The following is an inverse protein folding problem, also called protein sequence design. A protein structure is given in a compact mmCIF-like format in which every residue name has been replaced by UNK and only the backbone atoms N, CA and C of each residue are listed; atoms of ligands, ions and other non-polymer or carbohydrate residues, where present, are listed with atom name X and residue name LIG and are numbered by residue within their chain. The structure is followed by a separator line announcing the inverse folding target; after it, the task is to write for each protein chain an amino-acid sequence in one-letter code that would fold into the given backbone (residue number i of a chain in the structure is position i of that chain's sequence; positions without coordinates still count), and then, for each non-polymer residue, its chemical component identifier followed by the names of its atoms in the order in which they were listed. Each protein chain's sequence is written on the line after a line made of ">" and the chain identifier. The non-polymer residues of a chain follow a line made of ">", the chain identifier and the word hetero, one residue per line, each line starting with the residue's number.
data_IF_339816310445
#
_entry.id   IF_339816310445
#
_cell.length_a   1.000
_cell.length_b   1.000
_cell.length_c   1.000
_cell.angle_alpha   90.00
_cell.angle_beta   90.00
_cell.angle_gamma   90.00
#
_symmetry.space_group_name_H-M   'P 1'
#
loop_
_entity.id
_entity.type
_entity.pdbx_description
1 polymer ?
2 polymer ?
3 water ?
#
# COMPACT_ATOMS: atom_id res chain seq x y z
N UNK A 1 -11.67 17.12 20.72
CA UNK A 1 -12.15 17.91 19.55
C UNK A 1 -11.86 17.16 18.25
N UNK A 2 -12.93 16.74 17.57
CA UNK A 2 -12.77 16.01 16.31
C UNK A 2 -13.45 16.71 15.14
N UNK A 3 -12.82 16.61 13.98
CA UNK A 3 -13.33 17.22 12.76
C UNK A 3 -13.39 16.18 11.67
N UNK A 4 -14.35 16.33 10.77
CA UNK A 4 -14.47 15.48 9.59
C UNK A 4 -14.17 16.47 8.47
N UNK A 5 -13.12 16.18 7.72
CA UNK A 5 -12.65 17.08 6.69
C UNK A 5 -12.50 16.51 5.31
N UNK A 6 -12.57 17.41 4.32
CA UNK A 6 -12.26 17.05 2.93
C UNK A 6 -11.17 18.02 2.56
N UNK A 7 -10.31 17.62 1.63
CA UNK A 7 -9.14 18.39 1.27
C UNK A 7 -8.82 18.36 -0.22
N UNK A 8 -8.28 19.46 -0.71
CA UNK A 8 -7.86 19.59 -2.11
C UNK A 8 -6.46 20.20 -2.14
N UNK A 9 -5.58 19.59 -2.92
CA UNK A 9 -4.23 20.10 -3.10
C UNK A 9 -4.04 20.62 -4.52
N UNK A 10 -3.65 21.89 -4.66
CA UNK A 10 -3.31 22.48 -5.96
C UNK A 10 -1.78 22.47 -5.81
N UNK A 11 -1.10 21.59 -6.53
CA UNK A 11 0.35 21.47 -6.44
C UNK A 11 1.32 22.49 -6.96
N UNK A 12 2.47 22.53 -6.30
CA UNK A 12 3.59 23.36 -6.69
C UNK A 12 4.84 22.49 -6.54
N UNK A 13 5.81 22.63 -7.46
CA UNK A 13 7.03 21.84 -7.35
C UNK A 13 7.83 22.48 -6.21
N UNK A 14 8.88 21.80 -5.76
CA UNK A 14 9.66 22.31 -4.63
C UNK A 14 10.22 23.73 -4.74
N UNK A 15 10.70 24.13 -5.91
CA UNK A 15 11.23 25.48 -6.12
C UNK A 15 10.52 26.06 -7.34
N UNK A 16 9.31 26.58 -7.12
CA UNK A 16 8.48 27.15 -8.18
C UNK A 16 8.80 28.57 -8.61
N UNK A 17 8.55 28.86 -9.88
CA UNK A 17 8.74 30.22 -10.37
C UNK A 17 7.57 31.05 -9.80
N UNK A 18 7.72 32.36 -9.84
CA UNK A 18 6.66 33.22 -9.33
C UNK A 18 5.40 33.08 -10.17
N UNK A 19 5.56 32.84 -11.48
CA UNK A 19 4.39 32.64 -12.31
C UNK A 19 3.67 31.33 -11.97
N UNK A 20 4.43 30.27 -11.67
CA UNK A 20 3.81 29.01 -11.27
C UNK A 20 3.01 29.22 -10.00
N UNK A 21 3.58 29.97 -9.06
CA UNK A 21 2.90 30.24 -7.79
C UNK A 21 1.63 31.04 -7.99
N UNK A 22 1.73 32.08 -8.82
CA UNK A 22 0.58 32.92 -9.07
C UNK A 22 -0.56 32.13 -9.71
N UNK A 23 -0.21 31.27 -10.66
CA UNK A 23 -1.22 30.48 -11.35
C UNK A 23 -1.87 29.46 -10.42
N UNK A 24 -1.07 28.84 -9.55
CA UNK A 24 -1.63 27.87 -8.62
C UNK A 24 -2.50 28.58 -7.59
N UNK A 25 -2.05 29.73 -7.11
CA UNK A 25 -2.83 30.46 -6.11
C UNK A 25 -4.17 30.90 -6.72
N UNK A 26 -4.15 31.32 -7.97
CA UNK A 26 -5.38 31.75 -8.63
C UNK A 26 -6.37 30.58 -8.74
N UNK A 27 -5.88 29.42 -9.13
CA UNK A 27 -6.78 28.28 -9.23
C UNK A 27 -7.32 27.91 -7.85
N UNK A 28 -6.46 27.91 -6.83
CA UNK A 28 -6.90 27.56 -5.47
C UNK A 28 -7.95 28.56 -4.97
N UNK A 29 -7.74 29.84 -5.25
CA UNK A 29 -8.72 30.84 -4.84
C UNK A 29 -10.06 30.65 -5.56
N UNK A 30 -10.01 30.30 -6.84
CA UNK A 30 -11.23 30.06 -7.61
C UNK A 30 -11.99 28.89 -7.01
N UNK A 31 -11.26 27.86 -6.59
CA UNK A 31 -11.90 26.70 -5.98
C UNK A 31 -12.53 27.05 -4.63
N UNK A 32 -11.83 27.84 -3.82
CA UNK A 32 -12.38 28.27 -2.54
C UNK A 32 -13.68 29.03 -2.80
N UNK A 33 -13.64 29.94 -3.78
CA UNK A 33 -14.82 30.73 -4.10
C UNK A 33 -16.00 29.89 -4.54
N UNK A 34 -15.77 28.92 -5.43
CA UNK A 34 -16.86 28.08 -5.89
C UNK A 34 -17.39 27.21 -4.74
N UNK A 35 -16.48 26.67 -3.93
CA UNK A 35 -16.88 25.83 -2.81
C UNK A 35 -17.74 26.62 -1.81
N UNK A 36 -17.36 27.86 -1.55
CA UNK A 36 -18.11 28.71 -0.62
C UNK A 36 -19.46 29.07 -1.22
N UNK A 37 -19.53 29.05 -2.55
CA UNK A 37 -20.75 29.39 -3.26
C UNK A 37 -21.69 28.19 -3.34
N UNK A 38 -21.25 27.04 -2.81
CA UNK A 38 -22.09 25.85 -2.82
C UNK A 38 -21.75 24.73 -3.79
N UNK A 39 -20.67 24.88 -4.54
CA UNK A 39 -20.28 23.85 -5.48
C UNK A 39 -19.96 22.54 -4.76
N UNK A 40 -20.18 21.42 -5.43
CA UNK A 40 -19.90 20.11 -4.85
C UNK A 40 -18.39 19.99 -4.62
N UNK A 41 -17.98 19.96 -3.36
CA UNK A 41 -16.57 19.89 -3.01
C UNK A 41 -15.91 18.61 -3.49
N UNK A 42 -16.60 17.49 -3.38
CA UNK A 42 -16.03 16.24 -3.84
C UNK A 42 -15.74 16.26 -5.34
N UNK A 43 -16.63 16.86 -6.12
CA UNK A 43 -16.43 16.96 -7.57
C UNK A 43 -15.24 17.87 -7.86
N UNK A 44 -15.09 18.93 -7.07
CA UNK A 44 -13.96 19.83 -7.25
C UNK A 44 -12.65 19.07 -6.97
N UNK A 45 -12.65 18.21 -5.97
CA UNK A 45 -11.44 17.46 -5.63
C UNK A 45 -11.11 16.47 -6.74
N UNK A 46 -12.12 15.76 -7.23
CA UNK A 46 -11.89 14.79 -8.30
C UNK A 46 -11.34 15.50 -9.53
N UNK A 47 -11.84 16.69 -9.82
CA UNK A 47 -11.41 17.44 -10.97
C UNK A 47 -10.04 18.12 -10.88
N UNK A 48 -9.69 18.59 -9.68
CA UNK A 48 -8.48 19.37 -9.52
C UNK A 48 -7.43 19.01 -8.51
N UNK A 49 -7.76 18.16 -7.54
CA UNK A 49 -6.81 17.83 -6.50
C UNK A 49 -5.72 16.87 -6.94
N UNK A 50 -4.49 17.16 -6.50
CA UNK A 50 -3.36 16.32 -6.84
C UNK A 50 -3.03 15.29 -5.76
N UNK A 51 -3.76 15.28 -4.65
CA UNK A 51 -3.42 14.32 -3.62
C UNK A 51 -4.08 12.95 -3.77
N UNK A 52 -3.67 11.99 -2.95
CA UNK A 52 -4.16 10.63 -3.01
C UNK A 52 -5.62 10.40 -2.67
N UNK A 53 -6.27 11.40 -2.09
CA UNK A 53 -7.68 11.24 -1.73
C UNK A 53 -8.58 11.88 -2.79
N UNK A 54 -7.98 12.44 -3.84
CA UNK A 54 -8.76 13.12 -4.86
C UNK A 54 -9.88 12.29 -5.46
N UNK A 55 -9.58 11.04 -5.80
CA UNK A 55 -10.59 10.17 -6.40
C UNK A 55 -11.69 9.75 -5.45
N UNK A 56 -11.54 10.10 -4.17
CA UNK A 56 -12.58 9.81 -3.20
C UNK A 56 -13.17 11.14 -2.73
N UNK A 57 -13.18 12.12 -3.63
CA UNK A 57 -13.75 13.42 -3.33
C UNK A 57 -12.97 14.22 -2.30
N UNK A 58 -11.71 13.88 -2.09
CA UNK A 58 -10.92 14.58 -1.08
C UNK A 58 -11.31 14.25 0.34
N UNK A 59 -12.14 13.23 0.54
CA UNK A 59 -12.55 12.89 1.90
C UNK A 59 -11.40 12.38 2.74
N UNK A 60 -11.23 13.00 3.91
CA UNK A 60 -10.17 12.62 4.84
C UNK A 60 -10.72 11.87 6.05
N UNK A 61 -12.04 11.93 6.25
CA UNK A 61 -12.62 11.29 7.41
C UNK A 61 -12.46 12.12 8.69
N UNK A 62 -12.49 11.41 9.82
CA UNK A 62 -12.39 12.04 11.13
C UNK A 62 -10.99 12.07 11.69
N UNK A 63 -10.78 12.98 12.63
CA UNK A 63 -9.49 13.10 13.30
C UNK A 63 -9.53 14.20 14.34
N UNK A 64 -8.54 14.18 15.23
CA UNK A 64 -8.47 15.20 16.27
C UNK A 64 -7.71 16.41 15.75
N UNK A 65 -7.98 17.57 16.33
CA UNK A 65 -7.29 18.78 15.90
C UNK A 65 -5.79 18.61 16.04
N UNK A 66 -5.35 17.91 17.09
CA UNK A 66 -3.93 17.70 17.33
C UNK A 66 -3.28 16.75 16.32
N UNK A 67 -4.09 16.02 15.57
CA UNK A 67 -3.56 15.10 14.57
C UNK A 67 -3.31 15.82 13.23
N UNK A 68 -3.78 17.05 13.11
CA UNK A 68 -3.60 17.83 11.88
C UNK A 68 -2.22 18.43 11.77
N UNK A 69 -1.78 18.73 10.54
CA UNK A 69 -0.46 19.35 10.47
C UNK A 69 -0.64 20.75 11.09
N UNK A 70 0.43 21.27 11.69
CA UNK A 70 0.37 22.56 12.33
C UNK A 70 -0.15 23.69 11.46
N UNK A 71 0.18 23.65 10.18
CA UNK A 71 -0.26 24.71 9.28
C UNK A 71 -1.78 24.76 9.07
N UNK A 72 -2.49 23.72 9.48
CA UNK A 72 -3.94 23.69 9.33
C UNK A 72 -4.65 23.81 10.68
N UNK A 73 -4.00 23.36 11.74
CA UNK A 73 -4.61 23.34 13.07
C UNK A 73 -5.12 24.67 13.58
N UNK A 74 -4.30 25.72 13.52
CA UNK A 74 -4.74 27.02 14.01
C UNK A 74 -5.98 27.52 13.27
N UNK A 75 -5.94 27.48 11.95
CA UNK A 75 -7.05 27.94 11.16
C UNK A 75 -8.33 27.15 11.42
N UNK A 76 -8.21 25.84 11.48
CA UNK A 76 -9.38 25.00 11.68
C UNK A 76 -9.95 25.02 13.09
N UNK A 77 -9.14 25.40 14.07
CA UNK A 77 -9.62 25.42 15.45
C UNK A 77 -10.82 26.35 15.67
N UNK A 78 -10.96 27.39 14.84
CA UNK A 78 -12.05 28.35 15.02
C UNK A 78 -13.08 28.31 13.90
N UNK A 79 -13.00 27.28 13.06
CA UNK A 79 -13.94 27.13 11.95
C UNK A 79 -15.21 26.45 12.44
N UNK A 80 -16.25 26.56 11.65
CA UNK A 80 -17.52 25.92 11.96
C UNK A 80 -17.88 24.97 10.80
N UNK A 81 -18.84 24.10 11.04
CA UNK A 81 -19.29 23.16 10.02
C UNK A 81 -19.68 23.90 8.76
N UNK A 82 -19.23 23.39 7.62
CA UNK A 82 -19.55 23.99 6.34
C UNK A 82 -18.51 24.98 5.84
N UNK A 83 -17.63 25.44 6.72
CA UNK A 83 -16.62 26.38 6.31
C UNK A 83 -15.63 25.81 5.29
N UNK A 84 -15.19 26.67 4.39
CA UNK A 84 -14.16 26.32 3.42
C UNK A 84 -12.97 27.16 3.90
N UNK A 85 -11.85 26.51 4.13
CA UNK A 85 -10.68 27.20 4.63
C UNK A 85 -9.53 27.15 3.63
N UNK A 86 -8.93 28.30 3.38
CA UNK A 86 -7.82 28.37 2.46
C UNK A 86 -7.96 29.53 1.49
N UNK A 87 -7.05 29.64 0.51
CA UNK A 87 -5.94 28.70 0.32
C UNK A 87 -4.85 28.85 1.38
N UNK A 88 -4.33 27.72 1.83
CA UNK A 88 -3.24 27.70 2.80
C UNK A 88 -2.02 27.18 2.05
N UNK A 89 -0.94 27.93 2.10
CA UNK A 89 0.27 27.52 1.41
C UNK A 89 1.17 26.61 2.24
N UNK A 90 1.72 25.58 1.61
CA UNK A 90 2.65 24.68 2.25
C UNK A 90 3.80 24.49 1.27
N UNK A 91 4.77 23.68 1.64
CA UNK A 91 5.88 23.44 0.74
C UNK A 91 5.48 22.67 -0.51
N UNK A 92 4.30 22.06 -0.53
CA UNK A 92 3.88 21.28 -1.70
C UNK A 92 2.77 21.91 -2.54
N UNK A 93 2.30 23.09 -2.17
CA UNK A 93 1.27 23.75 -2.95
C UNK A 93 0.30 24.54 -2.12
N UNK A 94 -0.90 24.71 -2.65
CA UNK A 94 -1.96 25.44 -1.96
C UNK A 94 -3.03 24.44 -1.57
N UNK A 95 -3.53 24.57 -0.36
CA UNK A 95 -4.51 23.67 0.19
C UNK A 95 -5.85 24.30 0.47
N UNK A 96 -6.91 23.55 0.21
CA UNK A 96 -8.28 24.00 0.47
C UNK A 96 -8.91 22.92 1.31
N UNK A 97 -9.51 23.32 2.44
CA UNK A 97 -10.16 22.38 3.33
C UNK A 97 -11.64 22.69 3.48
N UNK A 98 -12.45 21.64 3.62
CA UNK A 98 -13.87 21.83 3.87
C UNK A 98 -14.18 21.12 5.18
N UNK A 99 -14.85 21.83 6.09
CA UNK A 99 -15.22 21.25 7.36
C UNK A 99 -16.58 20.58 7.18
N UNK A 100 -16.57 19.26 7.00
CA UNK A 100 -17.82 18.54 6.80
C UNK A 100 -18.59 18.45 8.11
N UNK A 101 -17.88 18.35 9.22
CA UNK A 101 -18.54 18.24 10.50
C UNK A 101 -17.54 18.41 11.64
N UNK A 102 -18.10 18.60 12.82
CA UNK A 102 -17.37 18.72 14.07
C UNK A 102 -18.15 17.87 15.05
N UNK A 103 -17.46 17.22 15.98
CA UNK A 103 -18.13 16.39 16.99
C UNK A 103 -17.29 16.33 18.25
N UNK B 1 12.10 24.90 11.40
CA UNK B 1 12.87 23.65 11.64
C UNK B 1 12.40 22.54 10.71
N UNK B 2 13.33 21.70 10.29
CA UNK B 2 13.01 20.58 9.43
C UNK B 2 13.65 19.34 10.02
N UNK B 3 12.99 18.20 9.85
CA UNK B 3 13.51 16.95 10.37
C UNK B 3 13.45 15.86 9.30
N UNK B 4 14.47 15.02 9.28
CA UNK B 4 14.54 13.88 8.37
C UNK B 4 14.16 12.74 9.32
N UNK B 5 12.97 12.19 9.11
CA UNK B 5 12.44 11.14 9.98
C UNK B 5 12.22 9.79 9.33
N UNK B 6 12.26 8.76 10.16
CA UNK B 6 11.86 7.41 9.76
C UNK B 6 10.69 7.10 10.71
N UNK B 7 9.75 6.29 10.24
CA UNK B 7 8.53 6.04 10.98
C UNK B 7 8.08 4.61 10.93
N UNK B 8 7.53 4.12 12.04
CA UNK B 8 6.99 2.77 12.12
C UNK B 8 5.57 2.88 12.67
N UNK B 9 4.64 2.20 12.01
CA UNK B 9 3.24 2.19 12.44
C UNK B 9 2.84 0.79 12.91
N UNK B 10 2.36 0.70 14.15
CA UNK B 10 1.84 -0.55 14.70
C UNK B 10 0.35 -0.22 14.67
N UNK B 11 -0.37 -0.80 13.70
CA UNK B 11 -1.80 -0.53 13.55
C UNK B 11 -2.82 -0.99 14.55
N UNK B 12 -3.92 -0.25 14.58
CA UNK B 12 -5.06 -0.56 15.43
C UNK B 12 -6.31 -0.39 14.58
N UNK B 13 -7.35 -1.21 14.83
CA UNK B 13 -8.59 -1.07 14.04
C UNK B 13 -9.27 0.21 14.52
N UNK B 14 -10.29 0.66 13.78
CA UNK B 14 -11.00 1.89 14.10
C UNK B 14 -11.50 2.12 15.53
N UNK B 15 -12.19 1.12 16.07
CA UNK B 15 -12.77 1.19 17.43
C UNK B 15 -12.19 0.00 18.18
N UNK B 16 -10.90 0.08 18.55
CA UNK B 16 -10.26 -1.03 19.25
C UNK B 16 -10.68 -1.28 20.71
N UNK B 17 -10.61 -2.54 21.10
CA UNK B 17 -10.91 -2.91 22.48
C UNK B 17 -9.68 -2.53 23.29
N UNK B 18 -9.82 -2.51 24.61
CA UNK B 18 -8.69 -2.15 25.46
C UNK B 18 -7.58 -3.18 25.30
N UNK B 19 -7.98 -4.44 25.07
CA UNK B 19 -6.99 -5.50 24.87
C UNK B 19 -6.16 -5.25 23.62
N UNK B 20 -6.85 -4.85 22.55
CA UNK B 20 -6.17 -4.57 21.29
C UNK B 20 -5.20 -3.40 21.45
N UNK B 21 -5.64 -2.36 22.16
CA UNK B 21 -4.80 -1.20 22.38
C UNK B 21 -3.57 -1.61 23.18
N UNK B 22 -3.77 -2.37 24.25
CA UNK B 22 -2.65 -2.80 25.10
C UNK B 22 -1.63 -3.65 24.36
N UNK B 23 -2.11 -4.55 23.52
CA UNK B 23 -1.23 -5.41 22.75
C UNK B 23 -0.39 -4.63 21.74
N UNK B 24 -1.01 -3.64 21.10
CA UNK B 24 -0.29 -2.84 20.12
C UNK B 24 0.73 -1.96 20.84
N UNK B 25 0.33 -1.42 21.98
CA UNK B 25 1.24 -0.57 22.74
C UNK B 25 2.45 -1.38 23.19
N UNK B 26 2.21 -2.62 23.62
CA UNK B 26 3.29 -3.51 24.07
C UNK B 26 4.29 -3.75 22.96
N UNK B 27 3.80 -4.07 21.78
CA UNK B 27 4.68 -4.31 20.65
C UNK B 27 5.48 -3.06 20.32
N UNK B 28 4.81 -1.91 20.32
CA UNK B 28 5.48 -0.65 20.00
C UNK B 28 6.55 -0.32 21.03
N UNK B 29 6.27 -0.53 22.31
CA UNK B 29 7.26 -0.24 23.34
C UNK B 29 8.48 -1.14 23.20
N UNK B 30 8.25 -2.38 22.80
CA UNK B 30 9.34 -3.33 22.62
C UNK B 30 10.24 -2.85 21.48
N UNK B 31 9.62 -2.36 20.42
CA UNK B 31 10.37 -1.87 19.27
C UNK B 31 11.17 -0.62 19.64
N UNK B 32 10.57 0.26 20.43
CA UNK B 32 11.27 1.47 20.86
C UNK B 32 12.52 1.07 21.65
N UNK B 33 12.38 0.10 22.54
CA UNK B 33 13.53 -0.36 23.32
C UNK B 33 14.61 -0.97 22.45
N UNK B 34 14.22 -1.80 21.48
CA UNK B 34 15.19 -2.42 20.59
C UNK B 34 15.95 -1.35 19.81
N UNK B 35 15.21 -0.34 19.34
CA UNK B 35 15.81 0.74 18.57
C UNK B 35 16.77 1.58 19.41
N UNK B 36 16.38 1.90 20.63
CA UNK B 36 17.24 2.69 21.49
C UNK B 36 18.50 1.92 21.83
N UNK B 37 18.39 0.60 21.90
CA UNK B 37 19.55 -0.22 22.22
C UNK B 37 20.40 -0.57 21.01
N UNK B 38 20.13 0.11 19.89
CA UNK B 38 20.98 -0.10 18.72
C UNK B 38 20.50 -0.87 17.51
N UNK B 39 19.29 -1.41 17.54
CA UNK B 39 18.79 -2.16 16.41
C UNK B 39 18.65 -1.26 15.18
N UNK B 40 18.86 -1.83 14.01
CA UNK B 40 18.73 -1.09 12.75
C UNK B 40 17.27 -0.69 12.61
N UNK B 41 16.98 0.62 12.68
CA UNK B 41 15.61 1.09 12.62
C UNK B 41 14.93 0.74 11.30
N UNK B 42 15.69 0.79 10.21
CA UNK B 42 15.13 0.45 8.92
C UNK B 42 14.65 -1.00 8.87
N UNK B 43 15.44 -1.89 9.45
CA UNK B 43 15.05 -3.30 9.48
C UNK B 43 13.85 -3.52 10.38
N UNK B 44 13.75 -2.73 11.44
CA UNK B 44 12.61 -2.83 12.34
C UNK B 44 11.34 -2.40 11.60
N UNK B 45 11.47 -1.37 10.77
CA UNK B 45 10.34 -0.89 10.01
C UNK B 45 9.92 -1.93 8.97
N UNK B 46 10.92 -2.54 8.32
CA UNK B 46 10.65 -3.55 7.31
C UNK B 46 9.90 -4.73 7.92
N UNK B 47 10.28 -5.10 9.14
CA UNK B 47 9.68 -6.23 9.81
C UNK B 47 8.36 -5.96 10.56
N UNK B 48 8.13 -4.73 10.98
CA UNK B 48 6.96 -4.45 11.77
C UNK B 48 5.99 -3.35 11.36
N UNK B 49 6.45 -2.42 10.52
CA UNK B 49 5.60 -1.31 10.14
C UNK B 49 4.50 -1.65 9.16
N UNK B 50 3.31 -1.13 9.41
CA UNK B 50 2.18 -1.39 8.53
C UNK B 50 2.01 -0.29 7.47
N UNK B 51 2.84 0.75 7.52
CA UNK B 51 2.72 1.84 6.55
C UNK B 51 3.35 1.53 5.18
N UNK B 52 3.07 2.40 4.22
CA UNK B 52 3.57 2.25 2.86
C UNK B 52 5.08 2.42 2.71
N UNK B 53 5.73 3.04 3.68
CA UNK B 53 7.17 3.25 3.62
C UNK B 53 7.94 2.14 4.31
N UNK B 54 7.24 1.14 4.84
CA UNK B 54 7.89 0.06 5.56
C UNK B 54 9.05 -0.61 4.81
N UNK B 55 8.82 -0.95 3.55
CA UNK B 55 9.85 -1.61 2.74
C UNK B 55 11.11 -0.79 2.56
N UNK B 56 10.97 0.54 2.62
CA UNK B 56 12.11 1.42 2.47
C UNK B 56 12.59 1.88 3.84
N UNK B 57 12.53 0.98 4.82
CA UNK B 57 12.97 1.29 6.17
C UNK B 57 12.18 2.35 6.91
N UNK B 58 10.97 2.64 6.45
CA UNK B 58 10.15 3.64 7.10
C UNK B 58 10.65 5.05 6.86
N UNK B 59 11.49 5.25 5.86
CA UNK B 59 12.03 6.59 5.59
C UNK B 59 10.95 7.54 5.11
N UNK B 60 10.84 8.68 5.79
CA UNK B 60 9.84 9.68 5.44
C UNK B 60 10.46 10.90 4.78
N UNK B 61 11.79 10.94 4.77
CA UNK B 61 12.49 12.07 4.17
C UNK B 61 12.41 13.34 5.00
N UNK B 62 12.78 14.44 4.36
CA UNK B 62 12.76 15.75 5.00
C UNK B 62 11.37 16.32 5.08
N UNK B 63 11.05 16.90 6.24
CA UNK B 63 9.75 17.49 6.43
C UNK B 63 9.84 18.71 7.34
N UNK B 64 8.95 19.66 7.11
CA UNK B 64 8.89 20.86 7.91
C UNK B 64 8.11 20.51 9.17
N UNK B 65 8.60 20.97 10.30
CA UNK B 65 7.95 20.68 11.58
C UNK B 65 6.49 21.12 11.59
N UNK B 66 6.20 22.24 10.93
CA UNK B 66 4.84 22.77 10.87
C UNK B 66 3.90 21.94 10.00
N UNK B 67 4.44 21.01 9.21
CA UNK B 67 3.62 20.17 8.34
C UNK B 67 3.42 18.77 8.91
N UNK B 68 4.14 18.43 9.97
CA UNK B 68 3.98 17.12 10.59
C UNK B 68 2.67 17.08 11.39
N UNK B 69 2.13 15.87 11.63
CA UNK B 69 0.91 15.79 12.43
C UNK B 69 1.28 16.46 13.76
N UNK B 70 0.38 17.26 14.33
CA UNK B 70 0.68 17.94 15.58
C UNK B 70 1.19 17.03 16.68
N UNK B 71 0.59 15.86 16.84
CA UNK B 71 1.02 14.95 17.89
C UNK B 71 2.45 14.51 17.71
N UNK B 72 2.95 14.51 16.48
CA UNK B 72 4.33 14.13 16.22
C UNK B 72 5.25 15.32 16.47
N UNK B 73 4.89 16.48 15.95
CA UNK B 73 5.70 17.68 16.15
C UNK B 73 5.90 17.95 17.65
N UNK B 74 4.83 17.77 18.43
CA UNK B 74 4.88 17.99 19.87
C UNK B 74 5.87 17.04 20.53
N UNK B 75 5.81 15.77 20.14
CA UNK B 75 6.69 14.74 20.70
C UNK B 75 8.14 14.94 20.30
N UNK B 76 8.37 15.71 19.24
CA UNK B 76 9.71 15.96 18.71
C UNK B 76 10.23 17.35 19.08
N UNK B 77 9.55 18.02 20.01
CA UNK B 77 9.93 19.38 20.38
C UNK B 77 11.38 19.57 20.85
N UNK B 78 11.99 18.52 21.36
CA UNK B 78 13.37 18.61 21.84
C UNK B 78 14.25 17.53 21.27
N UNK B 79 13.74 16.82 20.27
CA UNK B 79 14.51 15.74 19.70
C UNK B 79 15.86 16.14 19.10
N UNK B 80 16.79 15.21 19.20
CA UNK B 80 18.13 15.39 18.69
C UNK B 80 18.39 14.23 17.74
N UNK B 81 19.43 14.38 16.92
CA UNK B 81 19.78 13.34 15.95
C UNK B 81 19.98 12.00 16.63
N UNK B 82 19.34 10.97 16.06
CA UNK B 82 19.46 9.63 16.58
C UNK B 82 18.36 9.24 17.57
N UNK B 83 17.63 10.23 18.09
CA UNK B 83 16.60 9.91 19.07
C UNK B 83 15.44 9.08 18.53
N UNK B 84 14.91 8.21 19.40
CA UNK B 84 13.75 7.39 19.09
C UNK B 84 12.63 7.97 19.93
N UNK B 85 11.52 8.34 19.30
CA UNK B 85 10.42 8.91 20.04
C UNK B 85 9.15 8.08 19.87
N UNK B 86 8.41 7.92 20.96
CA UNK B 86 7.19 7.15 20.93
C UNK B 86 7.19 6.10 22.01
N UNK B 87 6.17 5.21 22.03
CA UNK B 87 5.07 5.22 21.08
C UNK B 87 4.10 6.39 21.23
N UNK B 88 3.61 6.87 20.10
CA UNK B 88 2.65 7.97 20.06
C UNK B 88 1.35 7.39 19.50
N UNK B 89 0.25 7.60 20.21
CA UNK B 89 -1.04 7.08 19.78
C UNK B 89 -1.79 8.03 18.84
N UNK B 90 -2.37 7.47 17.79
CA UNK B 90 -3.21 8.26 16.89
C UNK B 90 -4.41 7.38 16.61
N UNK B 91 -5.33 7.89 15.80
CA UNK B 91 -6.50 7.11 15.45
C UNK B 91 -6.19 5.91 14.55
N UNK B 92 -4.97 5.82 14.01
CA UNK B 92 -4.63 4.68 13.17
C UNK B 92 -3.76 3.63 13.87
N UNK B 93 -3.27 3.95 15.07
CA UNK B 93 -2.43 3.02 15.81
C UNK B 93 -1.36 3.72 16.63
N UNK B 94 -0.24 3.03 16.85
CA UNK B 94 0.87 3.57 17.60
C UNK B 94 2.01 3.85 16.63
N UNK B 95 2.67 4.99 16.83
CA UNK B 95 3.74 5.42 15.95
C UNK B 95 5.07 5.54 16.67
N UNK B 96 6.14 5.17 15.98
CA UNK B 96 7.49 5.29 16.51
C UNK B 96 8.27 6.10 15.47
N UNK B 97 8.99 7.10 15.91
CA UNK B 97 9.77 7.94 15.00
C UNK B 97 11.23 7.95 15.36
N UNK B 98 12.09 8.00 14.35
CA UNK B 98 13.52 8.12 14.58
C UNK B 98 13.98 9.39 13.88
N UNK B 99 14.78 10.19 14.58
CA UNK B 99 15.30 11.42 14.00
C UNK B 99 16.62 11.09 13.31
N UNK B 100 16.59 11.06 11.98
CA UNK B 100 17.80 10.77 11.20
C UNK B 100 18.70 11.99 11.09
N UNK B 101 18.08 13.17 10.99
CA UNK B 101 18.82 14.42 10.84
C UNK B 101 17.86 15.57 11.13
N UNK B 102 18.41 16.76 11.31
CA UNK B 102 17.63 17.97 11.61
C UNK B 102 18.37 19.17 11.07
N UNK B 103 17.63 20.22 10.74
CA UNK B 103 18.26 21.43 10.22
C UNK B 103 17.33 22.62 10.40
N UNK C 1 -6.47 -13.19 7.74
CA UNK C 1 -7.78 -12.82 7.13
C UNK C 1 -7.87 -13.22 5.67
N UNK C 2 -9.08 -13.55 5.23
CA UNK C 2 -9.32 -13.95 3.85
C UNK C 2 -10.11 -12.85 3.15
N UNK C 3 -9.86 -12.70 1.86
CA UNK C 3 -10.55 -11.69 1.07
C UNK C 3 -11.06 -12.33 -0.22
N UNK C 4 -12.19 -11.83 -0.72
CA UNK C 4 -12.70 -12.28 -2.00
C UNK C 4 -12.56 -11.01 -2.84
N UNK C 5 -11.75 -11.10 -3.90
CA UNK C 5 -11.45 -9.92 -4.71
C UNK C 5 -11.73 -10.02 -6.19
N UNK C 6 -11.93 -8.85 -6.80
CA UNK C 6 -12.05 -8.76 -8.24
C UNK C 6 -10.94 -7.79 -8.62
N UNK C 7 -10.38 -7.95 -9.81
CA UNK C 7 -9.23 -7.16 -10.23
C UNK C 7 -9.29 -6.74 -11.69
N UNK C 8 -8.75 -5.57 -11.99
CA UNK C 8 -8.68 -5.04 -13.35
C UNK C 8 -7.25 -4.55 -13.59
N UNK C 9 -6.70 -4.93 -14.74
CA UNK C 9 -5.35 -4.51 -15.12
C UNK C 9 -5.39 -3.62 -16.35
N UNK C 10 -4.83 -2.42 -16.24
CA UNK C 10 -4.71 -1.50 -17.38
C UNK C 10 -3.20 -1.69 -17.61
N UNK C 11 -2.83 -2.40 -18.68
CA UNK C 11 -1.43 -2.70 -18.98
C UNK C 11 -0.47 -1.65 -19.44
N UNK C 12 0.79 -1.92 -19.14
CA UNK C 12 1.91 -1.09 -19.57
C UNK C 12 3.07 -2.01 -19.91
N UNK C 13 3.85 -1.67 -20.93
CA UNK C 13 4.99 -2.52 -21.30
C UNK C 13 6.05 -2.29 -20.22
N UNK C 14 7.10 -3.09 -20.25
CA UNK C 14 8.15 -3.01 -19.25
C UNK C 14 8.79 -1.65 -19.07
N UNK C 15 9.07 -0.96 -20.17
CA UNK C 15 9.70 0.36 -20.12
C UNK C 15 8.84 1.29 -20.95
N UNK C 16 7.76 1.81 -20.35
CA UNK C 16 6.82 2.69 -21.03
C UNK C 16 7.24 4.13 -21.17
N UNK C 17 6.74 4.79 -22.21
CA UNK C 17 7.03 6.21 -22.39
C UNK C 17 6.14 6.94 -21.40
N UNK C 18 6.47 8.19 -21.10
CA UNK C 18 5.65 8.94 -20.17
C UNK C 18 4.24 9.13 -20.72
N UNK C 19 4.12 9.26 -22.04
CA UNK C 19 2.78 9.40 -22.62
C UNK C 19 1.96 8.13 -22.43
N UNK C 20 2.60 6.96 -22.62
CA UNK C 20 1.88 5.70 -22.43
C UNK C 20 1.42 5.58 -20.97
N UNK C 21 2.29 5.95 -20.04
CA UNK C 21 1.94 5.88 -18.62
C UNK C 21 0.77 6.82 -18.29
N UNK C 22 0.81 8.04 -18.80
CA UNK C 22 -0.25 9.00 -18.53
C UNK C 22 -1.58 8.52 -19.07
N UNK C 23 -1.55 7.91 -20.24
CA UNK C 23 -2.78 7.40 -20.84
C UNK C 23 -3.37 6.26 -20.02
N UNK C 24 -2.52 5.33 -19.60
CA UNK C 24 -2.96 4.19 -18.79
C UNK C 24 -3.49 4.65 -17.43
N UNK C 25 -2.76 5.55 -16.78
CA UNK C 25 -3.18 6.03 -15.48
C UNK C 25 -4.53 6.74 -15.56
N UNK C 26 -4.72 7.54 -16.59
CA UNK C 26 -5.99 8.24 -16.75
C UNK C 26 -7.14 7.26 -16.91
N UNK C 27 -6.92 6.19 -17.65
CA UNK C 27 -7.95 5.17 -17.85
C UNK C 27 -8.27 4.50 -16.51
N UNK C 28 -7.23 4.18 -15.74
CA UNK C 28 -7.41 3.54 -14.44
C UNK C 28 -8.18 4.44 -13.47
N UNK C 29 -7.85 5.73 -13.47
CA UNK C 29 -8.54 6.67 -12.59
C UNK C 29 -10.01 6.79 -12.97
N UNK C 30 -10.30 6.79 -14.27
CA UNK C 30 -11.69 6.89 -14.74
C UNK C 30 -12.46 5.66 -14.29
N UNK C 31 -11.83 4.49 -14.36
CA UNK C 31 -12.48 3.26 -13.95
C UNK C 31 -12.77 3.28 -12.44
N UNK C 32 -11.81 3.76 -11.64
CA UNK C 32 -12.01 3.84 -10.20
C UNK C 32 -13.22 4.72 -9.91
N UNK C 33 -13.28 5.88 -10.58
CA UNK C 33 -14.38 6.83 -10.41
C UNK C 33 -15.72 6.21 -10.74
N UNK C 34 -15.79 5.50 -11.87
CA UNK C 34 -17.03 4.85 -12.29
C UNK C 34 -17.43 3.77 -11.30
N UNK C 35 -16.46 2.95 -10.89
CA UNK C 35 -16.71 1.88 -9.94
C UNK C 35 -17.21 2.40 -8.60
N UNK C 36 -16.68 3.55 -8.16
CA UNK C 36 -17.10 4.13 -6.89
C UNK C 36 -18.48 4.78 -7.00
N UNK C 37 -18.89 5.04 -8.23
CA UNK C 37 -20.20 5.65 -8.48
C UNK C 37 -21.26 4.62 -8.87
N UNK C 38 -21.02 3.36 -8.51
CA UNK C 38 -22.01 2.33 -8.79
C UNK C 38 -21.89 1.45 -10.03
N UNK C 39 -20.92 1.73 -10.91
CA UNK C 39 -20.78 0.93 -12.12
C UNK C 39 -20.51 -0.54 -11.77
N UNK C 40 -21.03 -1.44 -12.59
CA UNK C 40 -20.85 -2.87 -12.38
C UNK C 40 -19.36 -3.17 -12.59
N UNK C 41 -18.67 -3.56 -11.52
CA UNK C 41 -17.24 -3.84 -11.61
C UNK C 41 -16.91 -4.94 -12.61
N UNK C 42 -17.72 -6.00 -12.60
CA UNK C 42 -17.49 -7.10 -13.53
C UNK C 42 -17.56 -6.63 -14.98
N UNK C 43 -18.51 -5.74 -15.27
CA UNK C 43 -18.63 -5.22 -16.62
C UNK C 43 -17.42 -4.36 -16.96
N UNK C 44 -16.93 -3.60 -15.97
CA UNK C 44 -15.76 -2.76 -16.18
C UNK C 44 -14.54 -3.63 -16.50
N UNK C 45 -14.43 -4.77 -15.82
CA UNK C 45 -13.31 -5.68 -16.08
C UNK C 45 -13.41 -6.29 -17.47
N UNK C 46 -14.61 -6.73 -17.85
CA UNK C 46 -14.82 -7.34 -19.15
C UNK C 46 -14.44 -6.37 -20.26
N UNK C 47 -14.83 -5.12 -20.09
CA UNK C 47 -14.55 -4.10 -21.09
C UNK C 47 -13.15 -3.51 -21.09
N UNK C 48 -12.47 -3.50 -19.94
CA UNK C 48 -11.14 -2.87 -19.89
C UNK C 48 -9.95 -3.65 -19.38
N UNK C 49 -10.17 -4.72 -18.63
CA UNK C 49 -9.03 -5.46 -18.08
C UNK C 49 -8.25 -6.25 -19.11
N UNK C 50 -6.94 -6.27 -18.96
CA UNK C 50 -6.08 -7.01 -19.87
C UNK C 50 -5.60 -8.34 -19.31
N UNK C 51 -5.97 -8.67 -18.07
CA UNK C 51 -5.51 -9.94 -17.51
C UNK C 51 -6.41 -11.11 -17.88
N UNK C 52 -5.99 -12.32 -17.55
CA UNK C 52 -6.72 -13.52 -17.93
C UNK C 52 -8.06 -13.74 -17.25
N UNK C 53 -8.39 -12.92 -16.25
CA UNK C 53 -9.65 -13.07 -15.56
C UNK C 53 -10.68 -12.06 -16.06
N UNK C 54 -10.30 -11.28 -17.06
CA UNK C 54 -11.19 -10.25 -17.60
C UNK C 54 -12.59 -10.73 -17.98
N UNK C 55 -12.66 -11.82 -18.74
CA UNK C 55 -13.96 -12.34 -19.17
C UNK C 55 -14.76 -12.93 -18.01
N UNK C 56 -14.11 -13.07 -16.86
CA UNK C 56 -14.78 -13.58 -15.68
C UNK C 56 -15.15 -12.40 -14.77
N UNK C 57 -15.20 -11.22 -15.35
CA UNK C 57 -15.52 -10.03 -14.58
C UNK C 57 -14.42 -9.67 -13.60
N UNK C 58 -13.22 -10.17 -13.88
CA UNK C 58 -12.08 -9.91 -13.01
C UNK C 58 -12.15 -10.63 -11.67
N UNK C 59 -13.06 -11.60 -11.55
CA UNK C 59 -13.19 -12.34 -10.30
C UNK C 59 -11.96 -13.16 -10.00
N UNK C 60 -11.39 -12.96 -8.81
CA UNK C 60 -10.19 -13.68 -8.41
C UNK C 60 -10.52 -14.73 -7.37
N UNK C 61 -11.73 -14.66 -6.82
CA UNK C 61 -12.10 -15.62 -5.79
C UNK C 61 -11.51 -15.27 -4.44
N UNK C 62 -11.41 -16.30 -3.60
CA UNK C 62 -10.90 -16.15 -2.24
C UNK C 62 -9.41 -16.40 -2.12
N UNK C 63 -8.84 -15.85 -1.05
CA UNK C 63 -7.43 -16.04 -0.76
C UNK C 63 -7.06 -15.35 0.54
N UNK C 64 -5.92 -15.74 1.11
CA UNK C 64 -5.47 -15.11 2.35
C UNK C 64 -4.72 -13.83 2.00
N UNK C 65 -4.74 -12.86 2.89
CA UNK C 65 -4.03 -11.62 2.62
C UNK C 65 -2.54 -11.93 2.43
N UNK C 66 -2.06 -12.96 3.12
CA UNK C 66 -0.65 -13.36 3.01
C UNK C 66 -0.29 -13.93 1.63
N UNK C 67 -1.31 -14.37 0.89
CA UNK C 67 -1.10 -14.94 -0.45
C UNK C 67 -1.05 -13.89 -1.54
N UNK C 68 -1.45 -12.67 -1.21
CA UNK C 68 -1.45 -11.57 -2.16
C UNK C 68 -0.07 -11.02 -2.47
N UNK C 69 0.06 -10.35 -3.62
CA UNK C 69 1.33 -9.75 -4.00
C UNK C 69 1.55 -8.70 -2.91
N UNK C 70 2.80 -8.48 -2.50
CA UNK C 70 3.06 -7.51 -1.47
C UNK C 70 2.47 -6.13 -1.74
N UNK C 71 2.51 -5.69 -3.00
CA UNK C 71 1.98 -4.37 -3.34
C UNK C 71 0.47 -4.26 -3.12
N UNK C 72 -0.24 -5.38 -3.13
CA UNK C 72 -1.69 -5.37 -2.90
C UNK C 72 -2.03 -5.55 -1.43
N UNK C 73 -1.27 -6.39 -0.73
CA UNK C 73 -1.51 -6.62 0.70
C UNK C 73 -1.45 -5.28 1.41
N UNK C 74 -0.47 -4.47 1.02
CA UNK C 74 -0.29 -3.15 1.60
C UNK C 74 -1.49 -2.27 1.31
N UNK C 75 -1.90 -2.21 0.04
CA UNK C 75 -3.03 -1.38 -0.36
C UNK C 75 -4.38 -1.80 0.23
N UNK C 76 -4.50 -3.07 0.61
CA UNK C 76 -5.75 -3.60 1.15
C UNK C 76 -5.77 -3.75 2.67
N UNK C 77 -4.65 -3.44 3.31
CA UNK C 77 -4.55 -3.56 4.77
C UNK C 77 -5.74 -3.01 5.54
N UNK C 78 -6.22 -1.82 5.16
CA UNK C 78 -7.34 -1.20 5.86
C UNK C 78 -8.64 -1.16 5.07
N UNK C 79 -8.70 -1.89 3.97
CA UNK C 79 -9.91 -1.90 3.15
C UNK C 79 -11.06 -2.67 3.78
N UNK C 80 -12.27 -2.28 3.42
CA UNK C 80 -13.48 -2.94 3.92
C UNK C 80 -14.31 -3.44 2.74
N UNK C 81 -15.30 -4.27 3.03
CA UNK C 81 -16.17 -4.82 1.99
C UNK C 81 -16.78 -3.72 1.14
N UNK C 82 -16.68 -3.88 -0.18
CA UNK C 82 -17.24 -2.91 -1.09
C UNK C 82 -16.28 -1.85 -1.57
N UNK C 83 -15.12 -1.73 -0.92
CA UNK C 83 -14.14 -0.72 -1.32
C UNK C 83 -13.53 -0.97 -2.70
N UNK C 84 -13.23 0.13 -3.39
CA UNK C 84 -12.56 0.09 -4.67
C UNK C 84 -11.17 0.60 -4.29
N UNK C 85 -10.14 -0.14 -4.63
CA UNK C 85 -8.77 0.22 -4.26
C UNK C 85 -7.92 0.46 -5.51
N UNK C 86 -7.25 1.60 -5.56
CA UNK C 86 -6.40 1.92 -6.68
C UNK C 86 -6.61 3.31 -7.23
N UNK C 87 -5.95 3.67 -8.34
CA UNK C 87 -5.02 2.80 -9.07
C UNK C 87 -3.74 2.48 -8.31
N UNK C 88 -3.29 1.25 -8.43
CA UNK C 88 -2.04 0.83 -7.81
C UNK C 88 -1.11 0.54 -8.98
N UNK C 89 0.05 1.18 -8.99
CA UNK C 89 1.00 0.98 -10.09
C UNK C 89 1.97 -0.15 -9.77
N UNK C 90 2.16 -1.05 -10.74
CA UNK C 90 3.10 -2.15 -10.60
C UNK C 90 4.01 -2.06 -11.81
N UNK C 91 4.93 -3.01 -11.94
CA UNK C 91 5.79 -3.00 -13.09
C UNK C 91 5.08 -3.41 -14.37
N UNK C 92 3.84 -3.90 -14.27
CA UNK C 92 3.11 -4.33 -15.46
C UNK C 92 1.90 -3.47 -15.82
N UNK C 93 1.66 -2.40 -15.06
CA UNK C 93 0.55 -1.52 -15.35
C UNK C 93 -0.10 -0.93 -14.12
N UNK C 94 -1.34 -0.51 -14.27
CA UNK C 94 -2.13 0.04 -13.17
C UNK C 94 -3.22 -0.95 -12.84
N UNK C 95 -3.43 -1.15 -11.54
CA UNK C 95 -4.38 -2.13 -11.06
C UNK C 95 -5.50 -1.53 -10.24
N UNK C 96 -6.69 -2.11 -10.37
CA UNK C 96 -7.84 -1.66 -9.59
C UNK C 96 -8.43 -2.91 -8.96
N UNK C 97 -8.69 -2.84 -7.67
CA UNK C 97 -9.26 -3.97 -6.94
C UNK C 97 -10.58 -3.62 -6.30
N UNK C 98 -11.47 -4.61 -6.19
CA UNK C 98 -12.73 -4.41 -5.49
C UNK C 98 -12.81 -5.51 -4.44
N UNK C 99 -13.15 -5.13 -3.22
CA UNK C 99 -13.27 -6.11 -2.15
C UNK C 99 -14.71 -6.61 -2.14
N UNK C 100 -14.91 -7.82 -2.67
CA UNK C 100 -16.24 -8.42 -2.72
C UNK C 100 -16.67 -8.91 -1.34
N UNK C 101 -15.72 -9.41 -0.55
CA UNK C 101 -16.01 -9.91 0.80
C UNK C 101 -14.71 -9.97 1.58
N UNK C 102 -14.81 -10.04 2.90
CA UNK C 102 -13.65 -10.09 3.79
C UNK C 102 -14.06 -10.80 5.07
N UNK C 103 -13.18 -11.68 5.57
CA UNK C 103 -13.48 -12.42 6.79
C UNK C 103 -12.45 -12.24 7.89
N UNK D 1 14.38 -5.32 -5.15
CA UNK D 1 15.10 -6.58 -5.51
C UNK D 1 14.28 -7.44 -6.47
N UNK D 2 14.99 -8.11 -7.38
CA UNK D 2 14.36 -8.98 -8.36
C UNK D 2 14.99 -10.35 -8.29
N UNK D 3 14.18 -11.36 -8.58
CA UNK D 3 14.66 -12.73 -8.56
C UNK D 3 14.23 -13.46 -9.82
N UNK D 4 15.10 -14.35 -10.29
CA UNK D 4 14.82 -15.19 -11.45
C UNK D 4 14.56 -16.50 -10.74
N UNK D 5 13.31 -16.94 -10.76
CA UNK D 5 12.89 -18.14 -10.06
C UNK D 5 12.38 -19.26 -10.93
N UNK D 6 12.50 -20.46 -10.40
CA UNK D 6 11.92 -21.65 -11.01
C UNK D 6 10.98 -22.13 -9.92
N UNK D 7 9.86 -22.72 -10.33
CA UNK D 7 8.82 -23.11 -9.40
C UNK D 7 8.21 -24.47 -9.71
N UNK D 8 7.91 -25.22 -8.66
CA UNK D 8 7.29 -26.52 -8.77
C UNK D 8 6.03 -26.50 -7.91
N UNK D 9 4.92 -26.93 -8.49
CA UNK D 9 3.66 -26.98 -7.76
C UNK D 9 3.19 -28.43 -7.62
N UNK D 10 3.00 -28.86 -6.38
CA UNK D 10 2.46 -30.19 -6.10
C UNK D 10 1.04 -29.76 -5.73
N UNK D 11 0.08 -29.96 -6.64
CA UNK D 11 -1.30 -29.56 -6.44
C UNK D 11 -2.19 -30.23 -5.41
N UNK D 12 -3.14 -29.42 -4.92
CA UNK D 12 -4.17 -29.86 -3.99
C UNK D 12 -5.50 -29.31 -4.50
N UNK D 13 -6.57 -30.13 -4.45
CA UNK D 13 -7.88 -29.66 -4.92
C UNK D 13 -8.38 -28.59 -3.95
N UNK D 14 -9.48 -27.94 -4.29
CA UNK D 14 -10.03 -26.86 -3.46
C UNK D 14 -10.17 -27.14 -1.95
N UNK D 15 -10.89 -28.20 -1.62
CA UNK D 15 -11.14 -28.59 -0.22
C UNK D 15 -10.50 -29.97 -0.06
N UNK D 16 -9.18 -30.02 0.10
CA UNK D 16 -8.47 -31.29 0.25
C UNK D 16 -8.66 -32.04 1.55
N UNK D 17 -8.56 -33.36 1.46
CA UNK D 17 -8.65 -34.20 2.63
C UNK D 17 -7.27 -34.19 3.30
N UNK D 18 -7.22 -34.59 4.55
CA UNK D 18 -5.95 -34.65 5.28
C UNK D 18 -5.01 -35.61 4.56
N UNK D 19 -5.52 -36.70 4.01
CA UNK D 19 -4.65 -37.63 3.30
C UNK D 19 -4.04 -36.99 2.07
N UNK D 20 -4.84 -36.20 1.34
CA UNK D 20 -4.33 -35.52 0.15
C UNK D 20 -3.26 -34.50 0.56
N UNK D 21 -3.52 -33.76 1.63
CA UNK D 21 -2.56 -32.78 2.10
C UNK D 21 -1.24 -33.45 2.52
N UNK D 22 -1.35 -34.53 3.29
CA UNK D 22 -0.14 -35.21 3.74
C UNK D 22 0.68 -35.78 2.59
N UNK D 23 -0.01 -36.35 1.60
CA UNK D 23 0.67 -36.92 0.43
C UNK D 23 1.37 -35.85 -0.38
N UNK D 24 0.69 -34.73 -0.62
CA UNK D 24 1.28 -33.65 -1.40
C UNK D 24 2.49 -33.10 -0.65
N UNK D 25 2.35 -32.95 0.65
CA UNK D 25 3.45 -32.45 1.47
C UNK D 25 4.65 -33.40 1.44
N UNK D 26 4.40 -34.69 1.57
CA UNK D 26 5.48 -35.67 1.53
C UNK D 26 6.15 -35.68 0.16
N UNK D 27 5.38 -35.57 -0.90
CA UNK D 27 5.94 -35.53 -2.25
C UNK D 27 6.84 -34.31 -2.42
N UNK D 28 6.36 -33.17 -1.93
CA UNK D 28 7.10 -31.91 -2.05
C UNK D 28 8.40 -31.97 -1.25
N UNK D 29 8.33 -32.61 -0.08
CA UNK D 29 9.49 -32.74 0.80
C UNK D 29 10.55 -33.60 0.12
N UNK D 30 10.12 -34.69 -0.51
CA UNK D 30 11.04 -35.58 -1.19
C UNK D 30 11.73 -34.85 -2.34
N UNK D 31 10.97 -34.05 -3.07
CA UNK D 31 11.50 -33.30 -4.21
C UNK D 31 12.55 -32.28 -3.74
N UNK D 32 12.27 -31.60 -2.64
CA UNK D 32 13.21 -30.62 -2.10
C UNK D 32 14.50 -31.32 -1.70
N UNK D 33 14.38 -32.46 -1.02
CA UNK D 33 15.57 -33.21 -0.61
C UNK D 33 16.42 -33.59 -1.84
N UNK D 34 15.76 -34.04 -2.91
CA UNK D 34 16.49 -34.42 -4.11
C UNK D 34 17.16 -33.22 -4.76
N UNK D 35 16.44 -32.11 -4.84
CA UNK D 35 16.95 -30.89 -5.44
C UNK D 35 18.19 -30.41 -4.68
N UNK D 36 18.15 -30.51 -3.36
CA UNK D 36 19.27 -30.08 -2.54
C UNK D 36 20.47 -31.03 -2.61
N UNK D 37 20.23 -32.23 -3.13
CA UNK D 37 21.31 -33.21 -3.25
C UNK D 37 21.80 -33.42 -4.67
N UNK D 38 21.72 -32.37 -5.49
CA UNK D 38 22.21 -32.46 -6.86
C UNK D 38 21.24 -32.66 -8.01
N UNK D 39 20.03 -33.13 -7.72
CA UNK D 39 19.06 -33.36 -8.78
C UNK D 39 18.77 -32.07 -9.54
N UNK D 40 18.71 -32.15 -10.85
CA UNK D 40 18.43 -30.99 -11.69
C UNK D 40 17.01 -30.51 -11.38
N UNK D 41 16.90 -29.27 -10.92
CA UNK D 41 15.59 -28.71 -10.56
C UNK D 41 14.61 -28.71 -11.73
N UNK D 42 15.07 -28.30 -12.91
CA UNK D 42 14.21 -28.25 -14.08
C UNK D 42 13.64 -29.62 -14.41
N UNK D 43 14.46 -30.65 -14.29
CA UNK D 43 14.03 -32.01 -14.58
C UNK D 43 12.95 -32.42 -13.58
N UNK D 44 13.14 -32.06 -12.32
CA UNK D 44 12.17 -32.37 -11.28
C UNK D 44 10.84 -31.69 -11.58
N UNK D 45 10.90 -30.47 -12.12
CA UNK D 45 9.69 -29.72 -12.45
C UNK D 45 8.96 -30.41 -13.60
N UNK D 46 9.70 -30.81 -14.62
CA UNK D 46 9.13 -31.49 -15.77
C UNK D 46 8.42 -32.76 -15.33
N UNK D 47 9.05 -33.48 -14.41
CA UNK D 47 8.50 -34.73 -13.92
C UNK D 47 7.41 -34.63 -12.87
N UNK D 48 7.45 -33.60 -12.02
CA UNK D 48 6.46 -33.48 -10.94
C UNK D 48 5.55 -32.27 -10.86
N UNK D 49 5.92 -31.15 -11.48
CA UNK D 49 5.10 -29.96 -11.35
C UNK D 49 3.79 -29.95 -12.14
N UNK D 50 2.76 -29.41 -11.50
CA UNK D 50 1.43 -29.31 -12.11
C UNK D 50 1.12 -27.93 -12.69
N UNK D 51 2.01 -26.96 -12.50
CA UNK D 51 1.70 -25.64 -13.04
C UNK D 51 2.11 -25.51 -14.51
N UNK D 52 1.64 -24.43 -15.13
CA UNK D 52 1.86 -24.16 -16.55
C UNK D 52 3.28 -24.11 -17.08
N UNK D 53 4.25 -23.87 -16.20
CA UNK D 53 5.65 -23.78 -16.60
C UNK D 53 6.41 -25.10 -16.47
N UNK D 54 5.71 -26.15 -16.03
CA UNK D 54 6.34 -27.45 -15.83
C UNK D 54 7.24 -27.94 -16.96
N UNK D 55 6.73 -27.92 -18.18
CA UNK D 55 7.49 -28.39 -19.33
C UNK D 55 8.78 -27.60 -19.56
N UNK D 56 8.84 -26.38 -19.06
CA UNK D 56 10.02 -25.54 -19.21
C UNK D 56 10.85 -25.48 -17.94
N UNK D 57 10.90 -26.60 -17.23
CA UNK D 57 11.67 -26.66 -16.00
C UNK D 57 11.14 -25.79 -14.88
N UNK D 58 9.89 -25.36 -14.99
CA UNK D 58 9.30 -24.51 -13.97
C UNK D 58 9.85 -23.09 -13.99
N UNK D 59 10.50 -22.70 -15.08
CA UNK D 59 11.06 -21.35 -15.16
C UNK D 59 9.98 -20.27 -15.14
N UNK D 60 10.10 -19.36 -14.18
CA UNK D 60 9.15 -18.27 -14.00
C UNK D 60 9.69 -16.94 -14.51
N UNK D 61 10.98 -16.91 -14.83
CA UNK D 61 11.60 -15.68 -15.32
C UNK D 61 11.86 -14.69 -14.20
N UNK D 62 12.15 -13.46 -14.59
CA UNK D 62 12.44 -12.38 -13.65
C UNK D 62 11.17 -11.75 -13.10
N UNK D 63 11.23 -11.41 -11.82
CA UNK D 63 10.11 -10.77 -11.18
C UNK D 63 10.55 -9.95 -9.98
N UNK D 64 9.75 -8.96 -9.62
CA UNK D 64 10.04 -8.10 -8.48
C UNK D 64 9.53 -8.79 -7.22
N UNK D 65 10.32 -8.73 -6.15
CA UNK D 65 9.93 -9.38 -4.91
C UNK D 65 8.58 -8.91 -4.34
N UNK D 66 8.26 -7.62 -4.53
CA UNK D 66 7.01 -7.05 -4.04
C UNK D 66 5.80 -7.51 -4.83
N UNK D 67 6.03 -8.16 -5.97
CA UNK D 67 4.90 -8.62 -6.78
C UNK D 67 4.65 -10.12 -6.61
N UNK D 68 5.55 -10.81 -5.91
CA UNK D 68 5.40 -12.23 -5.67
C UNK D 68 4.38 -12.48 -4.56
N UNK D 69 3.80 -13.69 -4.52
CA UNK D 69 2.83 -13.99 -3.46
C UNK D 69 3.56 -13.73 -2.14
N UNK D 70 2.91 -13.07 -1.19
CA UNK D 70 3.53 -12.77 0.09
C UNK D 70 4.21 -13.95 0.76
N UNK D 71 3.55 -15.11 0.72
CA UNK D 71 4.10 -16.30 1.36
C UNK D 71 5.42 -16.76 0.75
N UNK D 72 5.66 -16.37 -0.50
CA UNK D 72 6.91 -16.72 -1.19
C UNK D 72 7.97 -15.67 -0.88
N UNK D 73 7.59 -14.40 -0.97
CA UNK D 73 8.53 -13.32 -0.68
C UNK D 73 9.06 -13.50 0.74
N UNK D 74 8.18 -13.89 1.65
CA UNK D 74 8.56 -14.11 3.04
C UNK D 74 9.56 -15.26 3.15
N UNK D 75 9.30 -16.34 2.41
CA UNK D 75 10.19 -17.49 2.43
C UNK D 75 11.54 -17.19 1.78
N UNK D 76 11.55 -16.22 0.87
CA UNK D 76 12.75 -15.80 0.14
C UNK D 76 13.44 -14.57 0.73
N UNK D 77 12.99 -14.13 1.90
CA UNK D 77 13.54 -12.93 2.54
C UNK D 77 15.06 -12.90 2.76
N UNK D 78 15.70 -14.07 2.82
CA UNK D 78 17.15 -14.13 3.04
C UNK D 78 17.79 -15.21 2.18
N UNK D 79 17.10 -15.61 1.12
CA UNK D 79 17.62 -16.64 0.24
C UNK D 79 18.80 -16.16 -0.61
N UNK D 80 19.69 -17.09 -0.94
CA UNK D 80 20.85 -16.78 -1.77
C UNK D 80 20.72 -17.48 -3.11
N UNK D 81 21.52 -17.04 -4.07
CA UNK D 81 21.50 -17.63 -5.40
C UNK D 81 21.74 -19.14 -5.27
N UNK D 82 20.88 -19.93 -5.89
CA UNK D 82 21.02 -21.38 -5.84
C UNK D 82 20.17 -22.07 -4.79
N UNK D 83 19.64 -21.30 -3.84
CA UNK D 83 18.82 -21.88 -2.79
C UNK D 83 17.50 -22.48 -3.24
N UNK D 84 17.07 -23.50 -2.52
CA UNK D 84 15.82 -24.18 -2.77
C UNK D 84 15.00 -23.83 -1.53
N UNK D 85 13.78 -23.33 -1.74
CA UNK D 85 12.93 -22.97 -0.62
C UNK D 85 11.61 -23.72 -0.68
N UNK D 86 11.13 -24.17 0.47
CA UNK D 86 9.88 -24.90 0.50
C UNK D 86 10.01 -26.21 1.25
N UNK D 87 8.94 -27.02 1.29
CA UNK D 87 7.65 -26.72 0.65
C UNK D 87 6.90 -25.59 1.36
N UNK D 88 6.15 -24.82 0.56
CA UNK D 88 5.35 -23.71 1.09
C UNK D 88 3.90 -24.00 0.72
N UNK D 89 3.02 -23.97 1.72
CA UNK D 89 1.60 -24.25 1.50
C UNK D 89 0.79 -23.04 1.08
N UNK D 90 -0.11 -23.23 0.11
CA UNK D 90 -1.02 -22.19 -0.33
C UNK D 90 -2.35 -22.89 -0.56
N UNK D 91 -3.36 -22.11 -0.91
CA UNK D 91 -4.67 -22.67 -1.18
C UNK D 91 -4.73 -23.53 -2.43
N UNK D 92 -3.63 -23.57 -3.21
CA UNK D 92 -3.63 -24.40 -4.41
C UNK D 92 -2.69 -25.61 -4.31
N UNK D 93 -1.97 -25.74 -3.21
CA UNK D 93 -1.06 -26.87 -3.07
C UNK D 93 0.22 -26.52 -2.35
N UNK D 94 1.27 -27.27 -2.63
CA UNK D 94 2.58 -27.00 -2.03
C UNK D 94 3.52 -26.51 -3.11
N UNK D 95 4.30 -25.50 -2.76
CA UNK D 95 5.23 -24.88 -3.68
C UNK D 95 6.69 -25.03 -3.29
N UNK D 96 7.53 -25.23 -4.30
CA UNK D 96 8.97 -25.33 -4.11
C UNK D 96 9.55 -24.32 -5.09
N UNK D 97 10.48 -23.49 -4.60
CA UNK D 97 11.09 -22.48 -5.44
C UNK D 97 12.60 -22.59 -5.46
N UNK D 98 13.20 -22.29 -6.60
CA UNK D 98 14.66 -22.30 -6.71
C UNK D 98 15.09 -20.92 -7.19
N UNK D 99 16.07 -20.34 -6.53
CA UNK D 99 16.58 -19.03 -6.92
C UNK D 99 17.66 -19.20 -7.99
N UNK D 100 17.32 -18.94 -9.25
CA UNK D 100 18.27 -19.07 -10.34
C UNK D 100 19.24 -17.89 -10.38
N UNK D 101 18.76 -16.71 -9.99
CA UNK D 101 19.59 -15.51 -10.03
C UNK D 101 18.86 -14.42 -9.23
N UNK D 102 19.59 -13.36 -8.87
CA UNK D 102 19.05 -12.24 -8.11
C UNK D 102 19.75 -10.98 -8.56
N UNK D 103 19.08 -9.84 -8.43
CA UNK D 103 19.69 -8.56 -8.80
C UNK D 103 18.98 -7.42 -8.10
N UNK E 1 -9.27 7.33 10.15
CA UNK E 1 -8.61 8.49 10.81
C UNK E 1 -7.67 9.17 9.84
N UNK E 2 -7.60 10.51 9.90
CA UNK E 2 -6.79 11.26 8.94
C UNK E 2 -5.32 11.57 9.24
N UNK E 3 -4.79 11.06 10.34
CA UNK E 3 -3.42 11.40 10.71
C UNK E 3 -2.38 11.19 9.62
N UNK E 4 -2.31 9.98 9.08
CA UNK E 4 -1.34 9.68 8.04
C UNK E 4 -1.79 10.11 6.64
N UNK E 5 -3.11 10.20 6.42
CA UNK E 5 -3.61 10.66 5.12
C UNK E 5 -3.12 12.08 4.89
N UNK E 6 -3.13 12.90 5.93
CA UNK E 6 -2.62 14.25 5.79
C UNK E 6 -1.09 14.27 5.66
N UNK E 7 -0.39 13.51 6.49
CA UNK E 7 1.06 13.53 6.42
C UNK E 7 1.56 13.12 5.03
N UNK E 8 0.90 12.12 4.44
CA UNK E 8 1.28 11.64 3.12
C UNK E 8 1.30 12.73 2.05
N UNK E 9 0.47 13.75 2.22
CA UNK E 9 0.40 14.83 1.25
C UNK E 9 1.69 15.64 1.17
N UNK E 10 2.40 15.74 2.28
CA UNK E 10 3.62 16.54 2.36
C UNK E 10 4.91 15.80 2.11
N UNK E 11 4.85 14.48 2.01
CA UNK E 11 6.06 13.69 1.78
C UNK E 11 6.72 13.91 0.42
N UNK E 12 8.05 14.05 0.45
CA UNK E 12 8.83 14.25 -0.77
C UNK E 12 10.08 13.38 -0.73
N UNK F 1 -8.76 -20.47 -5.19
CA UNK F 1 -7.73 -19.68 -4.44
C UNK F 1 -6.97 -18.81 -5.43
N UNK F 2 -6.68 -17.57 -5.04
CA UNK F 2 -6.02 -16.65 -5.94
C UNK F 2 -4.51 -16.52 -5.95
N UNK F 3 -3.80 -17.36 -5.20
CA UNK F 3 -2.34 -17.26 -5.12
C UNK F 3 -1.63 -17.19 -6.46
N UNK F 4 -1.83 -18.17 -7.32
CA UNK F 4 -1.17 -18.17 -8.62
C UNK F 4 -1.89 -17.31 -9.65
N UNK F 5 -3.19 -17.09 -9.47
CA UNK F 5 -3.93 -16.24 -10.41
C UNK F 5 -3.34 -14.84 -10.38
N UNK F 6 -2.98 -14.36 -9.19
CA UNK F 6 -2.38 -13.04 -9.10
C UNK F 6 -0.94 -13.11 -9.64
N UNK F 7 -0.17 -14.12 -9.25
CA UNK F 7 1.21 -14.19 -9.73
C UNK F 7 1.26 -14.20 -11.27
N UNK F 8 0.29 -14.86 -11.91
CA UNK F 8 0.23 -14.92 -13.37
C UNK F 8 0.20 -13.55 -14.02
N UNK F 9 -0.41 -12.59 -13.35
CA UNK F 9 -0.52 -11.24 -13.89
C UNK F 9 0.82 -10.53 -14.06
N UNK F 10 1.76 -10.84 -13.18
CA UNK F 10 3.07 -10.20 -13.20
C UNK F 10 4.17 -10.88 -14.01
N UNK F 11 3.96 -12.14 -14.41
CA UNK F 11 4.99 -12.84 -15.16
C UNK F 11 5.23 -12.30 -16.56
N UNK F 12 6.50 -12.20 -16.91
CA UNK F 12 6.93 -11.70 -18.22
C UNK F 12 7.86 -12.71 -18.89
#
# INVERSE_FOLDING_TARGET
>A
TELNLSHILIPLPENPTSDQVNEAESQARAIVDQARNGADFGKLAIAHSADQQALNGGQMGWGRIQELPGIFAQALSTAKKGDIVGPIRSGVGFHILKVNDLR
>B
TELNLSHILIPLPENPTSDQVNEAESQARAIVDQARNGADFGKLAIAHSADQQALNGGQMGWGRIQELPGIFAQALSTAKKGDIVGPIRSGVGFHILKVNDLR
>C
TELNLSHILIPLPENPTSDQVNEAESQARAIVDQARNGADFGKLAIAHSADQQALNGGQMGWGRIQELPGIFAQALSTAKKGDIVGPIRSGVGFHILKVNDLR
>D
TELNLSHILIPLPENPTSDQVNEAESQARAIVDQARNGADFGKLAIAHSADQQALNGGQMGWGRIQELPGIFAQALSTAKKGDIVGPIRSGVGFHILKVNDLR
>E
NFTLKFWDIFRK
>F
NFTLKFWDIFRK
#
